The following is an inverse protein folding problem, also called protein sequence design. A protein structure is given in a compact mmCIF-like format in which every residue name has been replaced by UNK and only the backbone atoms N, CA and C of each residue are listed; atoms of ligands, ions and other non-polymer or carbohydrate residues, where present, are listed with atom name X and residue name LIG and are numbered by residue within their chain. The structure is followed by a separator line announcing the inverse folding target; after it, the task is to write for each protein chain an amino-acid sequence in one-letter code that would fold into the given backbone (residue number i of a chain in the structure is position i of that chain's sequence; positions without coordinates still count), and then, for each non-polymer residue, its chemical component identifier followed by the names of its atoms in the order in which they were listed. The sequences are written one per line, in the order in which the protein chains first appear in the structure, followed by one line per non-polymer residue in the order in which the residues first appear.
data_IF_937711690602
#
_entry.id   IF_937711690602
#
_cell.length_a   1.000
_cell.length_b   1.000
_cell.length_c   1.000
_cell.angle_alpha   90.00
_cell.angle_beta   90.00
_cell.angle_gamma   90.00
#
_symmetry.space_group_name_H-M   'P 1'
#
loop_
_entity.id
_entity.type
_entity.pdbx_description
1 polymer ?
#
# COMPACT_ATOMS: atom_id res chain seq x y z
N UNK A 1 1.36 -1.50 3.93
CA UNK A 1 1.70 0.23 4.17
C UNK A 1 1.41 0.51 2.72
N UNK A 2 0.62 1.59 2.72
CA UNK A 2 0.71 2.51 0.94
C UNK A 2 1.11 4.18 1.20
N UNK A 3 1.92 4.38 0.59
CA UNK A 3 2.34 5.76 0.30
C UNK A 3 1.96 6.64 -0.92
N UNK A 4 2.46 7.89 -0.31
CA UNK A 4 2.34 9.08 -1.93
C UNK A 4 3.65 8.73 -2.24
N UNK A 5 4.82 8.29 -1.92
CA UNK A 5 5.95 8.72 -2.53
C UNK A 5 7.12 7.57 -2.53
N UNK A 6 7.79 7.35 -3.36
CA UNK A 6 8.97 6.99 -2.71
C UNK A 6 9.76 6.80 -1.66
N UNK A 7 9.99 8.70 -1.15
CA UNK A 7 10.94 9.29 -0.14
C UNK A 7 9.79 8.14 1.07
N UNK A 8 8.71 8.72 1.04
CA UNK A 8 7.63 7.98 2.04
C UNK A 8 7.87 6.47 2.44
N UNK A 9 8.30 5.86 1.21
CA UNK A 9 8.15 4.31 1.44
C UNK A 9 9.72 4.13 2.57
N UNK A 10 10.74 4.79 1.73
CA UNK A 10 12.01 4.64 2.70
C UNK A 10 11.98 5.13 3.84
N UNK A 11 11.08 6.07 4.57
CA UNK A 11 10.75 6.56 5.80
C UNK A 11 10.36 5.46 6.78
N UNK A 12 9.41 4.97 5.70
CA UNK A 12 7.97 3.94 6.74
C UNK A 12 9.44 2.67 6.84
N UNK A 13 9.47 2.02 5.83
CA UNK A 13 11.08 1.39 6.12
C UNK A 13 11.70 1.61 7.50
N UNK A 14 12.36 3.00 7.08
CA UNK A 14 13.89 3.28 8.20
C UNK A 14 12.52 2.96 10.17
N UNK A 15 11.20 3.79 10.38
CA UNK A 15 11.12 3.46 11.20
C UNK A 15 10.28 2.34 11.77
N UNK A 16 10.01 1.08 10.71
CA UNK A 16 9.82 -0.34 11.46
C UNK A 16 11.72 -0.90 11.68
N UNK A 17 12.55 -0.34 11.22
CA UNK A 17 14.00 -1.18 11.31
C UNK A 17 14.03 -0.32 12.67
N UNK A 18 13.82 1.09 13.01
CA UNK A 18 14.21 1.49 14.16
C UNK A 18 13.09 0.85 15.50
N UNK A 19 11.86 1.02 15.53
CA UNK A 19 11.12 0.60 16.40
C UNK A 19 10.54 -0.65 16.56
N UNK A 20 10.91 -1.60 15.36
CA UNK A 20 10.41 -3.01 15.58
C UNK A 20 11.71 -3.81 15.71
N UNK A 21 11.63 -5.22 15.90
CA UNK A 21 12.38 -6.11 15.91
C UNK A 21 12.45 -7.25 14.63
N UNK A 22 12.18 -6.59 13.85
CA UNK A 22 12.04 -6.85 12.61
C UNK A 22 13.22 -7.62 11.84
N UNK A 23 13.39 -8.71 10.97
CA UNK A 23 14.18 -8.76 9.77
C UNK A 23 14.42 -7.42 8.96
N UNK A 24 14.99 -7.02 8.33
CA UNK A 24 15.37 -6.16 7.40
C UNK A 24 15.02 -6.61 6.20
N UNK A 25 14.99 -7.78 5.95
CA UNK A 25 14.56 -9.08 4.73
C UNK A 25 12.86 -9.34 4.82
N UNK A 26 12.86 -9.11 5.70
CA UNK A 26 11.06 -9.39 5.82
C UNK A 26 10.41 -7.98 5.85
N UNK A 27 10.99 -6.64 5.74
CA UNK A 27 10.39 -5.56 5.17
C UNK A 27 10.83 -5.04 3.57
N UNK A 28 9.80 -5.60 2.89
CA UNK A 28 9.42 -5.66 1.43
C UNK A 28 9.14 -3.91 0.63
N UNK A 29 10.00 -3.61 0.19
CA UNK A 29 9.50 -2.02 -0.51
C UNK A 29 9.48 -2.49 -2.11
N UNK A 30 8.43 -1.56 -2.45
CA UNK A 30 7.62 -1.65 -3.75
C UNK A 30 7.54 -0.17 -4.65
N UNK A 31 8.52 0.21 -5.50
CA UNK A 31 8.43 1.20 -6.15
C UNK A 31 7.97 1.11 -7.85
N UNK A 32 8.39 2.54 -8.36
CA UNK A 32 7.36 1.95 -10.10
C UNK A 32 9.16 1.74 -10.13
N UNK A 33 10.31 1.64 -9.57
CA UNK A 33 11.53 1.62 -10.01
C UNK A 33 12.28 -0.17 -9.80
N UNK A 34 11.48 -0.22 -7.70
CA UNK A 34 11.99 -1.25 -7.28
C UNK A 34 10.49 -2.46 -7.28
N UNK A 35 11.24 -3.31 -7.49
CA UNK A 35 10.06 -5.25 -7.77
C UNK A 35 10.82 -5.62 -6.78
N UNK A 36 10.43 -5.82 -5.52
CA UNK A 36 11.27 -7.09 -4.99
C UNK A 36 10.10 -7.97 -5.13
N UNK A 37 10.07 -9.45 -4.94
CA UNK A 37 9.67 -10.86 -4.68
C UNK A 37 9.00 -10.45 -3.03
N UNK A 38 7.81 -10.58 -2.95
CA UNK A 38 6.82 -10.89 -2.06
C UNK A 38 6.94 -12.64 -1.49
N UNK A 39 8.00 -12.96 -0.37
CA UNK A 39 7.83 -14.08 0.20
C UNK A 39 6.83 -14.82 0.11
N UNK A 40 5.96 -15.60 0.04
CA UNK A 40 4.60 -16.60 0.41
C UNK A 40 5.02 -17.97 1.38
N UNK A 41 5.60 -17.68 2.02
CA UNK A 41 6.27 -18.99 2.68
C UNK A 41 5.93 -18.72 4.29
N UNK A 42 6.19 -17.21 4.47
CA UNK A 42 6.48 -16.26 6.27
C UNK A 42 5.76 -15.02 5.66
N UNK A 43 5.48 -14.28 7.19
CA UNK A 43 4.62 -12.94 7.57
C UNK A 43 6.41 -12.21 6.73
N UNK A 44 5.55 -10.98 5.74
CA UNK A 44 6.25 -9.96 5.97
C UNK A 44 5.71 -8.72 5.83
N UNK A 45 6.08 -7.68 5.77
CA UNK A 45 5.86 -6.09 5.81
C UNK A 45 5.89 -5.85 3.93
N UNK A 46 4.47 -5.03 3.87
CA UNK A 46 5.29 -4.65 2.22
C UNK A 46 5.02 -3.07 2.55
N UNK A 47 5.60 -2.37 1.66
CA UNK A 47 5.58 -0.82 1.93
C UNK A 47 5.64 -0.80 0.21
N UNK A 48 4.63 0.11 -0.14
CA UNK A 48 4.23 0.85 -1.69
C UNK A 48 3.38 2.02 -1.77
N UNK A 49 3.90 2.58 -2.98
CA UNK A 49 3.26 3.35 -3.23
C UNK A 49 1.65 3.15 -4.24
N UNK A 50 0.96 4.11 -4.05
CA UNK A 50 -0.75 4.10 -3.96
C UNK A 50 -0.18 4.09 -5.99
N UNK A 51 0.61 4.45 -6.55
CA UNK A 51 0.76 4.40 -7.66
C UNK A 51 1.18 3.30 -8.48
N UNK A 52 1.56 2.06 -7.52
CA UNK A 52 1.62 0.68 -8.28
C UNK A 52 0.30 0.31 -8.11
N UNK A 53 -0.90 0.77 -7.41
CA UNK A 53 -2.61 -0.04 -7.71
C UNK A 53 -2.91 0.73 -8.38
N UNK A 54 -3.00 2.03 -8.99
CA UNK A 54 -3.59 3.17 -9.91
C UNK A 54 -4.15 2.96 -11.23
N UNK A 55 -2.62 2.43 -11.65
CA UNK A 55 -2.81 2.08 -12.74
C UNK A 55 -3.73 0.48 -13.35
N UNK A 56 -4.61 0.62 -14.23
CA UNK A 56 -5.36 -0.33 -14.66
C UNK A 56 -4.52 -1.38 -15.23
N UNK A 57 -4.82 -2.87 -14.72
CA UNK A 57 -3.85 -4.14 -14.53
C UNK A 57 -3.99 -4.02 -15.88
N UNK A 58 -4.84 -4.07 -17.05
CA UNK A 58 -3.97 -4.19 -18.52
C UNK A 58 -2.72 -3.86 -19.26
N UNK A 59 -2.79 -2.57 -18.70
CA UNK A 59 -1.54 -1.45 -19.01
C UNK A 59 -0.34 -1.19 -17.95
N UNK A 60 -0.46 -2.18 -17.18
CA UNK A 60 0.61 -2.42 -15.84
C UNK A 60 1.92 -2.96 -16.52
N UNK A 61 3.09 -2.73 -16.59
CA UNK A 61 3.99 -3.78 -17.11
C UNK A 61 3.89 -5.36 -16.24
N UNK A 62 4.62 -6.05 -17.40
CA UNK A 62 5.42 -7.30 -17.03
C UNK A 62 5.35 -7.73 -15.50
N UNK A 63 6.24 -7.14 -14.80
CA UNK A 63 6.86 -6.86 -13.46
C UNK A 63 6.15 -6.54 -12.98
N UNK A 64 4.89 -5.29 -13.06
CA UNK A 64 3.94 -4.46 -12.55
C UNK A 64 3.01 -5.64 -11.73
N UNK A 65 2.64 -6.61 -12.99
CA UNK A 65 1.73 -7.32 -13.16
C UNK A 65 2.31 -8.62 -12.41
N UNK A 66 3.40 -9.11 -12.06
CA UNK A 66 3.56 -10.39 -11.27
C UNK A 66 3.60 -9.77 -10.03
N UNK A 67 3.99 -8.59 -9.42
CA UNK A 67 4.18 -7.86 -7.98
C UNK A 67 2.75 -7.74 -7.53
N UNK A 68 1.63 -7.20 -8.59
CA UNK A 68 0.05 -7.12 -7.97
C UNK A 68 -0.96 -8.43 -8.07
N UNK A 69 -0.27 -9.41 -8.62
CA UNK A 69 -0.70 -11.13 -8.48
C UNK A 69 0.13 -11.47 -7.44
N UNK A 70 1.25 -11.11 -6.80
CA UNK A 70 1.63 -11.91 -5.52
C UNK A 70 0.80 -10.86 -4.11
N UNK A 71 0.53 -9.84 -4.18
CA UNK A 71 -0.26 -9.24 -3.65
C UNK A 71 -1.85 -9.71 -3.24
N UNK A 72 -2.43 -9.74 -4.55
CA UNK A 72 -4.07 -10.34 -4.18
C UNK A 72 -4.08 -11.75 -4.18
N UNK A 73 -3.11 -12.54 -4.33
CA UNK A 73 -2.64 -13.76 -3.95
C UNK A 73 -2.94 -14.02 -2.48
N UNK A 74 -2.03 -13.36 -1.49
CA UNK A 74 -2.00 -13.58 -0.08
C UNK A 74 -2.99 -12.56 0.74
N UNK A 75 -3.00 -13.21 1.63
CA UNK A 75 -4.55 -12.16 2.78
C UNK A 75 -3.81 -11.64 3.94
N UNK A 76 -3.98 -10.08 3.80
CA UNK A 76 -3.07 -9.27 4.95
C UNK A 76 -3.96 -9.30 5.77
N UNK A 77 -3.43 -9.64 7.41
CA UNK A 77 -3.52 -8.86 8.54
C UNK A 77 -4.30 -7.27 8.52
N UNK A 78 -3.46 -6.27 8.18
CA UNK A 78 -3.29 -5.02 8.47
C UNK A 78 -2.93 -4.32 7.09
N UNK A 79 -3.82 -3.22 6.43
CA UNK A 79 -3.74 -2.89 5.52
C UNK A 79 -3.55 -1.55 6.04
N UNK A 80 -2.52 -0.63 6.27
CA UNK A 80 -2.35 0.82 6.74
C UNK A 80 -2.19 1.61 5.05
N UNK A 81 -3.30 2.46 4.72
CA UNK A 81 -2.92 4.01 3.91
C UNK A 81 -3.06 5.12 4.74
N UNK A 82 -1.73 5.47 4.23
CA UNK A 82 -0.97 7.05 4.60
C UNK A 82 -1.30 7.65 3.71
N UNK A 83 -1.53 8.83 4.42
CA UNK A 83 -1.50 10.41 4.05
C UNK A 83 -3.74 10.20 3.15
N UNK A 84 -4.15 9.49 3.91
CA UNK A 84 -5.27 9.10 2.79
C UNK A 84 -6.20 10.30 2.32
N UNK A 85 -5.93 11.35 2.76
CA UNK A 85 -6.71 12.65 2.39
C UNK A 85 -6.22 12.76 1.11
N UNK A 86 -5.03 12.46 0.52
CA UNK A 86 -4.59 12.71 -0.60
C UNK A 86 -4.66 11.91 -1.47
N UNK A 87 -5.24 10.58 -1.49
CA UNK A 87 -5.70 9.85 -2.16
C UNK A 87 -7.00 9.90 -2.85
N UNK A 88 -6.59 9.75 -4.27
CA UNK A 88 -8.30 10.31 -5.16
C UNK A 88 -9.05 9.03 -4.96
N UNK A 89 -10.67 8.80 -4.63
CA UNK A 89 -11.42 8.24 -3.85
C UNK A 89 -11.31 6.54 -4.73
N UNK A 90 -11.42 7.07 -6.38
CA UNK A 90 -11.77 5.46 -7.15
C UNK A 90 -10.25 4.88 -6.57
N UNK A 91 -9.31 5.28 -6.56
CA UNK A 91 -7.42 4.64 -6.78
C UNK A 91 -7.97 4.09 -5.05
N UNK A 92 -8.41 4.83 -3.85
CA UNK A 92 -8.37 3.80 -2.76
C UNK A 92 -9.43 2.72 -2.65
N UNK A 93 -10.45 2.88 -3.67
CA UNK A 93 -11.75 1.87 -3.77
C UNK A 93 -11.11 0.42 -4.35
N UNK A 94 -10.29 1.13 -5.51
CA UNK A 94 -9.69 0.39 -6.37
C UNK A 94 -9.18 -1.04 -5.28
N UNK A 95 -8.11 -0.26 -4.73
CA UNK A 95 -7.08 -0.69 -4.09
C UNK A 95 -7.69 -1.44 -2.15
N UNK A 96 -8.74 -0.99 -2.24
CA UNK A 96 -9.57 -1.93 -0.77
C UNK A 96 -10.63 -3.03 -1.32
N UNK A 97 -10.83 -2.71 -2.52
CA UNK A 97 -11.52 -4.09 -3.03
C UNK A 97 -10.75 -5.30 -3.56
N UNK A 98 -9.39 -4.87 -4.11
CA UNK A 98 -8.19 -5.61 -4.58
C UNK A 98 -7.62 -6.20 -3.88
N UNK A 99 -6.82 -5.49 -2.91
CA UNK A 99 -6.13 -6.26 -1.79
C UNK A 99 -7.02 -6.50 -0.22
N UNK A 100 -7.30 -7.96 -0.17
CA UNK A 100 -7.60 -8.58 0.66
C UNK A 100 -7.03 -8.38 2.34
N UNK A 101 -7.61 -7.32 3.07
CA UNK A 101 -6.92 -7.19 4.61
C UNK A 101 -8.23 -7.60 5.58
N UNK A 102 -8.11 -7.77 6.70
CA UNK A 102 -8.72 -8.38 7.62
C UNK A 102 -9.42 -6.80 8.47
N UNK A 103 -7.85 -5.84 8.58
CA UNK A 103 -8.22 -4.49 9.12
C UNK A 103 -7.54 -3.55 7.98
N UNK A 104 -8.48 -2.36 8.07
CA UNK A 104 -7.70 -1.16 7.14
C UNK A 104 -7.96 -0.25 8.26
N UNK A 105 -6.85 0.48 8.01
CA UNK A 105 -6.31 1.83 9.28
C UNK A 105 -6.02 2.80 7.57
N UNK A 106 -6.81 4.18 7.84
CA UNK A 106 -6.35 5.59 7.69
C UNK A 106 -5.70 5.97 8.30
N UNK A 107 -4.24 6.68 7.97
CA UNK A 107 -3.29 7.99 9.05
C UNK A 107 -3.81 8.85 8.17
N UNK A 108 -3.60 10.16 8.72
CA UNK A 108 -3.98 11.80 8.32
C UNK A 108 -3.81 12.47 8.97
N UNK A 109 -2.84 13.47 8.64
CA UNK A 109 -2.97 14.85 9.14
C UNK A 109 -4.30 15.42 9.47
N UNK A 110 -4.45 15.54 8.16
CA UNK A 110 -6.11 16.52 8.34
C UNK A 110 -7.27 15.85 7.62
N UNK A 111 -8.27 15.76 8.12
CA UNK A 111 -9.75 15.58 8.16
C UNK A 111 -10.27 16.35 6.93
N UNK A 112 -9.65 17.23 6.36
CA UNK A 112 -10.36 18.26 4.87
C UNK A 112 -9.82 17.07 3.95
N UNK A 113 -10.70 16.38 3.02
CA UNK A 113 -10.24 16.51 1.92
C UNK A 113 -10.69 17.80 0.76
N UNK A 114 -10.01 17.73 0.03
CA UNK A 114 -10.38 18.77 -1.52
C UNK A 114 -11.58 18.54 -2.23
N UNK A 115 -11.95 17.17 -2.36
CA UNK A 115 -12.95 16.49 -3.29
C UNK A 115 -14.35 16.69 -2.55
N UNK A 116 -14.54 17.18 -1.11
CA UNK A 116 -15.87 17.16 -0.72
C UNK A 116 -16.21 15.34 -0.84
N UNK A 117 -15.70 14.23 -0.96
CA UNK A 117 -16.41 13.22 -0.78
C UNK A 117 -15.61 12.50 0.64
N UNK A 118 -15.77 13.35 1.35
CA UNK A 118 -15.03 12.57 2.66
C UNK A 118 -16.03 11.41 3.42
N UNK A 119 -17.75 11.84 3.20
CA UNK A 119 -18.67 10.80 3.10
C UNK A 119 -18.55 9.33 2.42
N UNK A 120 -17.55 9.19 1.19
CA UNK A 120 -17.13 7.79 1.10
C UNK A 120 -16.52 7.29 1.73
N UNK A 121 -15.59 7.52 2.30
CA UNK A 121 -14.53 7.00 3.57
C UNK A 121 -15.29 5.98 4.95
N UNK A 122 -16.23 6.60 5.04
CA UNK A 122 -16.85 6.07 6.34
C UNK A 122 -17.38 4.72 6.20
N UNK A 123 -17.86 4.51 4.31
CA UNK A 123 -18.72 3.01 4.48
C UNK A 123 -17.78 1.79 3.47
N UNK A 124 -16.62 1.89 3.66
CA UNK A 124 -16.05 1.31 2.92
C UNK A 124 -14.75 0.28 3.62
#
# INVERSE_FOLDING_TARGET
VLTTTAVAVDQWKRQFELFCSISPEDVITLTAENKQPIPEDRPCILISTYSMFSVSYERMSRASKAVFESVTKLEWGLLVADEVQVMPAKTFRSVATTVRAHCKLGLTATLVREDELVEDLQYL
#
